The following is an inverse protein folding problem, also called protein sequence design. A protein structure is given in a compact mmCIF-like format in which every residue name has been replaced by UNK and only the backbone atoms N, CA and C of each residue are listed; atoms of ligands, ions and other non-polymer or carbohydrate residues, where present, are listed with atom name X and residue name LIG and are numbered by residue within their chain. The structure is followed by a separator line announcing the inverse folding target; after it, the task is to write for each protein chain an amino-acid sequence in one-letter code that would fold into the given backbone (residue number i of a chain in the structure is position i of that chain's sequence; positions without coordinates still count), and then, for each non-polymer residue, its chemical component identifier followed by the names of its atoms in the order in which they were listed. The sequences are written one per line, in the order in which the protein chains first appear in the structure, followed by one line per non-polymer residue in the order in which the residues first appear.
data_IF_583824309291
#
_entry.id   IF_583824309291
#
_cell.length_a   1.000
_cell.length_b   1.000
_cell.length_c   1.000
_cell.angle_alpha   90.00
_cell.angle_beta   90.00
_cell.angle_gamma   90.00
#
_symmetry.space_group_name_H-M   'P 1'
#
loop_
_entity.id
_entity.type
_entity.pdbx_description
1 polymer ?
#
# COMPACT_ATOMS: atom_id res chain seq x y z
N UNK A 1 22.20 11.03 23.64
CA UNK A 1 22.19 10.83 21.94
C UNK A 1 21.05 11.63 20.79
N UNK A 2 21.64 12.20 20.57
CA UNK A 2 19.93 12.49 19.53
C UNK A 2 19.49 11.21 18.95
N UNK A 3 18.26 10.91 19.29
CA UNK A 3 17.55 9.21 18.63
C UNK A 3 17.65 9.93 17.08
N UNK A 4 17.78 8.76 16.52
CA UNK A 4 17.76 8.69 15.15
C UNK A 4 16.14 8.14 14.50
N UNK A 5 15.65 9.06 13.51
CA UNK A 5 14.24 8.19 13.24
C UNK A 5 14.81 7.88 12.42
N UNK A 6 14.09 6.36 12.00
CA UNK A 6 14.39 5.89 10.64
C UNK A 6 13.09 5.58 9.53
N UNK A 7 13.03 6.18 8.63
CA UNK A 7 12.40 6.79 7.59
C UNK A 7 12.06 5.90 6.30
N UNK A 8 10.94 4.95 5.84
CA UNK A 8 11.23 4.60 4.44
C UNK A 8 10.06 4.25 3.82
N UNK A 9 10.27 4.06 2.15
CA UNK A 9 9.02 4.30 1.35
C UNK A 9 9.78 3.20 0.96
N UNK A 10 8.66 2.40 -0.36
CA UNK A 10 8.47 1.34 -0.77
C UNK A 10 8.10 1.55 -2.22
N UNK A 11 9.24 1.27 -3.28
CA UNK A 11 8.75 1.96 -4.71
C UNK A 11 9.13 -0.02 -5.49
N UNK A 12 8.33 0.58 -6.93
CA UNK A 12 9.55 -0.01 -7.83
C UNK A 12 10.44 1.40 -8.46
N UNK A 13 11.30 0.94 -9.70
CA UNK A 13 12.71 1.70 -10.30
C UNK A 13 11.64 3.14 -10.99
N UNK A 14 10.92 3.52 -12.01
CA UNK A 14 9.99 4.36 -12.17
C UNK A 14 9.37 5.46 -11.03
N UNK A 15 9.67 5.39 -10.05
CA UNK A 15 8.96 5.86 -8.39
C UNK A 15 10.20 6.87 -7.58
N UNK A 16 11.39 6.23 -8.01
CA UNK A 16 13.03 6.69 -7.54
C UNK A 16 12.59 7.93 -7.66
N UNK A 17 12.27 9.17 -8.79
CA UNK A 17 12.58 10.45 -8.52
C UNK A 17 11.36 10.82 -7.63
N UNK A 18 10.06 10.62 -7.32
CA UNK A 18 9.20 10.63 -5.77
C UNK A 18 9.89 10.58 -4.64
N UNK A 19 10.57 9.30 -4.67
CA UNK A 19 11.44 8.58 -3.01
C UNK A 19 12.63 9.78 -3.14
N UNK A 20 12.74 10.41 -4.23
CA UNK A 20 14.37 11.58 -3.63
C UNK A 20 13.49 12.23 -3.53
N UNK A 21 12.03 12.89 -3.67
CA UNK A 21 11.68 14.12 -3.24
C UNK A 21 11.21 13.93 -1.66
N UNK A 22 10.76 12.81 -1.43
CA UNK A 22 10.72 12.45 0.26
C UNK A 22 11.86 12.59 0.72
N UNK A 23 12.40 11.61 0.95
CA UNK A 23 14.23 11.30 0.79
C UNK A 23 14.56 12.79 1.55
N UNK A 24 14.52 13.68 0.67
CA UNK A 24 15.09 15.18 0.59
C UNK A 24 13.76 16.33 1.86
N UNK A 25 13.30 16.12 1.37
CA UNK A 25 12.20 16.31 2.41
C UNK A 25 12.42 15.94 4.25
N UNK A 26 12.79 15.08 4.03
CA UNK A 26 12.88 14.08 5.37
C UNK A 26 13.90 14.59 5.86
N UNK A 27 14.86 14.54 5.24
CA UNK A 27 16.33 15.26 5.61
C UNK A 27 16.66 16.35 5.65
N UNK A 28 15.63 16.93 5.19
CA UNK A 28 15.78 18.66 5.41
C UNK A 28 14.86 19.08 7.19
N UNK A 29 14.59 18.10 7.98
CA UNK A 29 13.98 17.66 9.20
C UNK A 29 15.45 18.65 10.00
N UNK A 30 15.16 19.39 11.14
CA UNK A 30 16.10 19.27 12.24
C UNK A 30 16.63 17.99 12.60
N UNK A 31 15.91 16.93 13.37
CA UNK A 31 15.98 15.56 13.10
C UNK A 31 17.53 14.53 12.21
N UNK A 32 18.07 14.15 13.00
CA UNK A 32 18.59 13.48 12.42
C UNK A 32 18.04 12.22 11.73
N UNK A 33 17.68 11.85 10.45
CA UNK A 33 17.13 10.94 9.89
C UNK A 33 18.19 9.77 8.80
N UNK A 34 17.19 8.33 9.17
CA UNK A 34 18.16 7.54 8.05
C UNK A 34 16.95 7.28 7.36
N UNK A 35 17.50 7.19 6.05
CA UNK A 35 15.98 7.22 4.94
C UNK A 35 16.66 5.94 4.23
N UNK A 36 15.71 4.81 3.93
CA UNK A 36 15.88 3.28 3.50
C UNK A 36 14.69 3.51 2.42
N UNK A 37 15.13 2.78 1.39
CA UNK A 37 13.93 2.30 0.38
C UNK A 37 13.89 0.57 0.21
N UNK A 38 12.96 -0.03 0.01
CA UNK A 38 12.31 -1.00 0.08
C UNK A 38 12.01 -1.02 -1.45
N UNK A 39 13.14 -1.37 -2.37
CA UNK A 39 13.10 -1.50 -4.14
C UNK A 39 12.31 -2.76 -4.23
N UNK A 40 10.79 -2.89 -4.89
CA UNK A 40 10.29 -3.97 -5.41
C UNK A 40 10.53 -4.41 -7.23
N UNK A 41 12.00 -4.02 -7.53
CA UNK A 41 11.98 -3.76 -8.76
C UNK A 41 13.82 -3.97 -9.04
N UNK A 42 14.49 -4.17 -10.22
CA UNK A 42 15.28 -4.36 -10.33
C UNK A 42 16.05 -2.68 -10.32
N UNK A 43 17.02 -2.12 -9.72
CA UNK A 43 17.67 -0.85 -9.72
C UNK A 43 18.25 -0.51 -11.17
N UNK A 44 17.62 0.76 -11.87
CA UNK A 44 18.43 0.86 -13.17
C UNK A 44 19.85 0.58 -13.49
N UNK A 45 20.23 0.19 -14.46
CA UNK A 45 21.52 -0.34 -14.92
C UNK A 45 22.32 1.26 -14.90
N UNK A 46 21.52 2.44 -15.42
CA UNK A 46 22.00 3.33 -16.08
C UNK A 46 22.21 4.42 -15.37
N UNK A 47 21.80 4.51 -13.69
CA UNK A 47 21.68 5.37 -12.84
C UNK A 47 23.02 4.97 -11.30
N UNK A 48 23.11 5.76 -10.92
CA UNK A 48 24.30 5.30 -9.98
C UNK A 48 23.72 5.21 -8.67
N UNK A 49 23.83 4.19 -8.10
CA UNK A 49 23.42 4.04 -6.50
C UNK A 49 23.87 5.17 -5.46
N UNK A 50 25.26 5.54 -5.84
CA UNK A 50 25.78 6.38 -4.60
C UNK A 50 25.56 7.28 -4.72
N UNK A 51 24.63 8.24 -5.73
CA UNK A 51 24.24 9.45 -5.69
C UNK A 51 23.24 9.51 -5.42
N UNK A 52 22.35 8.77 -4.75
CA UNK A 52 20.96 8.72 -4.60
C UNK A 52 21.04 9.03 -3.27
N UNK A 53 19.89 10.14 -2.37
CA UNK A 53 19.99 10.47 -1.49
C UNK A 53 19.22 9.63 -0.05
N UNK A 54 19.04 8.14 -0.50
CA UNK A 54 19.13 7.16 0.84
C UNK A 54 20.31 6.84 1.30
N UNK A 55 19.93 6.46 2.53
CA UNK A 55 21.34 5.61 3.41
C UNK A 55 21.06 3.97 3.26
N UNK A 56 20.27 3.70 2.71
CA UNK A 56 19.99 1.93 2.19
C UNK A 56 18.88 1.95 1.11
N UNK A 57 19.23 1.28 0.09
CA UNK A 57 18.36 0.39 -0.20
C UNK A 57 18.09 -1.00 0.12
N UNK A 58 17.46 -1.68 0.36
CA UNK A 58 16.89 -2.83 0.65
C UNK A 58 15.81 -3.74 -0.88
N UNK A 59 16.89 -4.10 -1.42
CA UNK A 59 16.21 -5.22 -2.70
C UNK A 59 15.09 -6.12 -1.69
N UNK A 60 14.34 -6.47 -2.63
CA UNK A 60 12.35 -7.33 -2.26
C UNK A 60 13.16 -8.61 -2.34
N UNK A 61 14.13 -8.98 -2.82
CA UNK A 61 14.87 -10.54 -3.08
C UNK A 61 15.68 -10.68 -1.42
N UNK A 62 15.85 -9.52 -0.90
CA UNK A 62 16.30 -9.75 0.65
C UNK A 62 15.16 -9.76 1.54
N UNK A 63 14.04 -10.04 1.45
CA UNK A 63 13.10 -10.32 2.52
C UNK A 63 13.02 -11.44 2.36
N UNK A 64 12.37 -11.90 3.32
CA UNK A 64 12.07 -13.39 4.10
C UNK A 64 10.72 -13.51 3.47
N UNK A 65 10.66 -13.93 2.32
CA UNK A 65 9.47 -14.32 1.32
C UNK A 65 9.62 -15.44 1.03
N UNK A 66 8.95 -16.30 1.27
CA UNK A 66 9.24 -18.13 0.95
C UNK A 66 8.51 -17.89 -0.68
N UNK A 67 9.10 -18.79 -1.63
CA UNK A 67 8.79 -18.69 -3.03
C UNK A 67 8.62 -17.57 -3.53
N UNK A 68 9.86 -16.54 -3.42
CA UNK A 68 9.34 -15.22 -3.56
C UNK A 68 9.07 -14.63 -5.36
N UNK A 69 9.05 -15.76 -6.37
CA UNK A 69 9.07 -15.57 -7.64
C UNK A 69 7.83 -15.84 -7.78
N UNK A 70 6.82 -16.83 -7.38
CA UNK A 70 5.25 -17.33 -7.56
C UNK A 70 4.94 -16.54 -6.28
N UNK A 71 5.38 -15.98 -5.22
CA UNK A 71 5.02 -14.53 -4.58
C UNK A 71 4.38 -13.25 -5.41
N UNK A 72 5.78 -12.93 -5.95
CA UNK A 72 6.10 -11.54 -7.30
C UNK A 72 4.39 -11.61 -8.17
N UNK A 73 4.74 -12.94 -8.45
CA UNK A 73 3.81 -13.33 -10.33
C UNK A 73 2.37 -12.84 -9.46
N UNK A 74 2.10 -13.23 -8.21
CA UNK A 74 0.02 -13.38 -7.67
C UNK A 74 0.43 -12.02 -7.22
N UNK A 75 1.14 -10.73 -7.26
CA UNK A 75 0.62 -9.74 -7.15
C UNK A 75 0.83 -8.21 -8.11
N UNK A 76 -0.23 -7.64 -8.21
CA UNK A 76 0.30 -6.57 -9.05
C UNK A 76 1.14 -5.56 -8.66
N UNK A 77 1.81 -4.59 -9.29
CA UNK A 77 2.63 -3.83 -8.85
C UNK A 77 2.48 -2.81 -7.67
N UNK A 78 1.16 -2.42 -7.44
CA UNK A 78 0.68 -1.85 -6.26
C UNK A 78 0.26 -2.87 -5.22
N UNK A 79 -0.35 -4.26 -5.27
CA UNK A 79 -0.61 -5.18 -4.48
C UNK A 79 1.12 -5.27 -3.88
N UNK A 80 2.02 -5.52 -4.39
CA UNK A 80 3.21 -5.85 -4.60
C UNK A 80 4.12 -4.96 -3.37
N UNK A 81 4.26 -3.80 -3.96
CA UNK A 81 4.73 -2.50 -3.17
C UNK A 81 4.23 -2.17 -1.96
N UNK A 82 2.51 -3.09 -1.78
CA UNK A 82 2.20 -2.30 -0.18
C UNK A 82 2.15 -3.78 0.43
N UNK A 83 2.55 -4.77 -0.01
CA UNK A 83 2.82 -5.94 1.16
C UNK A 83 3.66 -6.42 1.46
N UNK A 84 4.74 -5.71 0.77
CA UNK A 84 6.75 -5.58 1.24
C UNK A 84 6.17 -4.55 2.43
N UNK A 85 5.50 -3.60 3.22
CA UNK A 85 6.15 -2.55 3.98
C UNK A 85 6.16 -3.12 5.65
N UNK A 86 5.17 -4.02 5.71
CA UNK A 86 4.93 -4.45 7.50
C UNK A 86 6.71 -5.93 7.28
N UNK A 87 7.29 -6.65 6.17
CA UNK A 87 8.49 -6.96 6.38
C UNK A 87 9.53 -6.28 6.46
N UNK A 88 9.29 -4.82 5.53
CA UNK A 88 10.15 -3.57 5.24
C UNK A 88 10.48 -3.29 6.95
N UNK A 89 9.22 -2.87 7.84
CA UNK A 89 9.40 -2.73 9.10
C UNK A 89 10.39 -3.55 9.69
N UNK A 90 10.38 -4.39 9.84
CA UNK A 90 10.86 -5.67 10.57
C UNK A 90 12.36 -5.77 9.99
N UNK A 91 12.88 -5.73 8.60
CA UNK A 91 14.04 -5.88 8.17
C UNK A 91 14.55 -4.90 8.50
N UNK A 92 13.98 -3.34 8.71
CA UNK A 92 14.93 -2.36 9.31
C UNK A 92 15.08 -2.39 10.31
N UNK A 93 14.26 -2.71 11.55
CA UNK A 93 14.17 -3.19 13.09
C UNK A 93 15.21 -3.88 13.26
N UNK A 94 15.66 -4.87 12.32
CA UNK A 94 16.33 -6.46 12.33
C UNK A 94 18.06 -5.40 12.06
N UNK A 95 18.44 -4.92 10.95
CA UNK A 95 19.69 -4.67 10.43
C UNK A 95 19.93 -3.14 10.95
N UNK A 96 19.36 -2.43 11.36
CA UNK A 96 19.99 -1.07 12.24
C UNK A 96 19.59 -1.07 13.88
N UNK A 97 18.66 -2.10 13.81
CA UNK A 97 18.21 -1.98 15.32
C UNK A 97 17.22 -0.62 15.41
N UNK A 98 16.25 -0.70 14.71
CA UNK A 98 15.91 0.51 14.74
C UNK A 98 15.03 0.70 15.45
N UNK A 99 14.63 1.91 16.76
CA UNK A 99 13.76 1.18 17.91
C UNK A 99 11.91 2.15 16.76
N UNK A 100 12.19 3.06 16.88
CA UNK A 100 11.32 4.05 16.12
C UNK A 100 11.10 3.96 14.34
N UNK A 101 10.27 3.83 13.42
CA UNK A 101 10.41 3.64 12.17
C UNK A 101 9.08 4.44 11.63
N UNK A 102 9.38 5.04 10.62
CA UNK A 102 8.01 5.30 10.03
C UNK A 102 7.86 5.43 8.27
N UNK A 103 6.69 4.43 8.08
CA UNK A 103 6.79 4.41 6.70
C UNK A 103 5.86 5.84 5.94
N UNK A 104 6.21 6.37 5.08
CA UNK A 104 5.58 7.45 4.17
C UNK A 104 5.60 6.90 2.93
N UNK A 105 4.23 6.60 1.86
CA UNK A 105 4.21 6.97 0.89
C UNK A 105 4.95 7.70 -0.21
N UNK A 106 5.57 7.18 -1.37
CA UNK A 106 6.54 7.67 -2.03
C UNK A 106 6.36 9.46 -2.72
N UNK A 107 5.01 9.17 -2.71
CA UNK A 107 4.34 10.57 -3.36
C UNK A 107 4.11 11.41 -1.99
N UNK A 108 4.53 11.05 -0.64
CA UNK A 108 4.59 12.36 0.05
C UNK A 108 5.76 12.84 0.28
N UNK A 109 5.37 14.75 0.95
CA UNK A 109 6.11 15.27 0.86
C UNK A 109 5.99 15.83 2.54
N UNK A 110 7.37 16.12 3.68
CA UNK A 110 7.40 16.08 4.49
C UNK A 110 7.46 17.83 4.65
N UNK A 111 6.94 18.09 4.98
CA UNK A 111 7.36 20.02 5.42
C UNK A 111 7.39 20.23 7.22
N UNK A 112 6.74 19.48 7.98
CA UNK A 112 7.31 19.43 9.65
C UNK A 112 6.35 18.52 10.43
N UNK A 113 6.92 18.88 11.75
CA UNK A 113 6.48 17.82 12.40
C UNK A 113 7.15 16.53 12.83
N UNK A 114 8.70 16.27 12.20
CA UNK A 114 9.00 15.08 12.57
C UNK A 114 8.97 14.71 14.37
N UNK A 115 9.58 15.63 14.57
CA UNK A 115 9.54 15.54 15.89
C UNK A 115 8.64 15.20 16.94
N UNK A 116 7.95 15.51 16.80
CA UNK A 116 6.02 15.15 17.04
C UNK A 116 6.20 14.08 17.04
N UNK A 117 5.93 14.00 15.59
CA UNK A 117 5.27 11.77 15.65
C UNK A 117 6.72 10.85 15.88
N UNK A 118 7.91 11.59 16.70
CA UNK A 118 8.86 10.56 17.49
C UNK A 118 8.64 10.53 19.10
N UNK A 119 8.37 12.10 19.38
CA UNK A 119 7.48 12.18 20.44
C UNK A 119 6.34 11.54 20.88
N UNK A 120 5.57 11.06 20.18
CA UNK A 120 4.48 10.31 20.26
C UNK A 120 4.55 8.79 20.25
N UNK A 121 5.59 8.55 19.25
CA UNK A 121 6.00 6.86 19.63
C UNK A 121 6.42 6.71 20.70
N UNK A 122 6.89 7.18 21.78
CA UNK A 122 7.88 7.10 22.65
C UNK A 122 6.09 6.56 23.99
N UNK A 123 5.08 7.31 23.85
CA UNK A 123 4.28 7.46 24.04
C UNK A 123 3.61 5.91 23.57
N UNK A 124 3.44 5.94 22.76
CA UNK A 124 2.50 4.99 21.83
C UNK A 124 3.33 3.94 20.77
N UNK A 125 3.13 2.53 20.83
CA UNK A 125 3.50 1.53 19.79
C UNK A 125 3.49 1.72 18.55
N UNK A 126 2.47 2.38 17.96
CA UNK A 126 1.69 2.78 16.49
C UNK A 126 1.27 3.82 16.41
N UNK A 127 1.29 4.46 15.25
CA UNK A 127 0.81 5.73 14.98
C UNK A 127 0.19 5.80 13.42
N UNK A 128 -1.26 5.79 13.58
CA UNK A 128 -2.08 5.85 12.26
C UNK A 128 -2.36 7.13 12.31
N UNK A 129 -2.81 7.70 11.19
CA UNK A 129 -3.86 8.21 10.84
C UNK A 129 -5.21 7.92 9.65
N UNK A 130 -6.61 9.14 10.04
CA UNK A 130 -7.57 8.57 9.34
C UNK A 130 -7.68 9.54 8.02
N UNK A 131 -8.47 8.45 7.01
CA UNK A 131 -8.33 9.90 5.76
C UNK A 131 -9.36 11.03 6.03
N UNK A 132 -10.51 10.73 6.94
CA UNK A 132 -11.26 11.65 7.65
C UNK A 132 -11.60 12.00 9.42
N UNK A 133 -11.05 13.08 9.54
CA UNK A 133 -11.31 13.09 11.48
C UNK A 133 -12.72 13.57 11.78
N UNK A 134 -13.77 14.02 10.61
CA UNK A 134 -14.73 14.68 11.44
C UNK A 134 -15.77 14.22 9.68
N UNK A 135 -16.98 13.84 10.05
CA UNK A 135 -18.38 13.78 9.24
C UNK A 135 -18.37 14.77 8.29
N UNK A 136 -18.72 13.96 6.91
CA UNK A 136 -19.16 14.48 5.80
C UNK A 136 -20.08 15.92 5.86
N UNK A 137 -20.87 16.75 5.29
CA UNK A 137 -21.66 17.60 5.38
C UNK A 137 -22.52 17.63 4.12
N UNK A 138 -22.73 16.81 2.97
CA UNK A 138 -22.95 17.21 1.48
C UNK A 138 -22.85 15.48 0.94
N UNK A 139 -23.94 15.16 0.27
CA UNK A 139 -24.39 13.59 -0.58
C UNK A 139 -22.61 13.63 -0.79
N UNK A 140 -22.18 14.51 -1.97
CA UNK A 140 -21.00 14.28 -2.76
C UNK A 140 -19.68 13.73 -2.30
N UNK A 141 -19.58 14.51 -0.82
CA UNK A 141 -18.63 14.31 -0.31
C UNK A 141 -18.35 13.23 1.12
N UNK A 142 -19.66 12.81 1.01
CA UNK A 142 -19.93 11.25 1.86
C UNK A 142 -19.42 10.31 0.85
N UNK A 143 -20.12 10.65 -0.41
CA UNK A 143 -20.02 9.38 -1.31
C UNK A 143 -18.62 9.55 -1.97
N UNK A 144 -17.52 10.14 -2.18
CA UNK A 144 -16.06 10.25 -2.83
C UNK A 144 -15.33 9.99 -1.41
N UNK A 145 -15.97 10.69 0.19
CA UNK A 145 -14.75 10.63 0.97
C UNK A 145 -15.28 9.89 1.99
N UNK A 146 -16.40 9.58 2.56
CA UNK A 146 -16.56 8.09 3.84
C UNK A 146 -16.81 6.88 2.99
N UNK A 147 -17.70 6.94 1.84
CA UNK A 147 -17.82 5.81 0.91
C UNK A 147 -16.86 5.51 0.40
N UNK A 148 -15.93 5.79 -0.07
CA UNK A 148 -14.26 5.57 0.01
C UNK A 148 -13.63 5.26 0.49
N UNK A 149 -13.57 5.66 1.78
CA UNK A 149 -12.89 5.17 2.95
C UNK A 149 -13.67 3.79 3.70
N UNK A 150 -14.25 3.87 3.49
CA UNK A 150 -15.05 2.09 3.88
C UNK A 150 -14.90 1.32 2.74
N UNK A 151 -14.61 1.48 1.17
CA UNK A 151 -14.49 0.50 0.54
C UNK A 151 -12.95 0.39 0.48
N UNK A 152 -12.07 1.06 1.15
CA UNK A 152 -10.55 1.66 0.54
C UNK A 152 -9.78 1.24 2.13
N UNK A 153 -10.65 1.45 3.52
CA UNK A 153 -10.13 1.58 4.74
C UNK A 153 -9.95 3.22 5.62
N UNK A 154 -10.38 2.81 6.36
CA UNK A 154 -10.70 4.15 7.58
C UNK A 154 -9.64 5.12 7.52
N UNK A 155 -8.48 4.19 8.15
CA UNK A 155 -6.86 4.61 8.12
C UNK A 155 -6.29 4.49 6.92
N UNK A 156 -5.76 5.82 6.56
CA UNK A 156 -4.61 6.01 5.13
C UNK A 156 -3.22 5.19 5.78
N UNK A 157 -2.72 4.35 5.16
CA UNK A 157 -1.44 4.16 4.77
C UNK A 157 -0.43 4.38 3.92
N UNK A 158 -0.41 5.57 3.91
CA UNK A 158 0.22 6.29 3.09
C UNK A 158 1.31 7.03 4.47
N UNK A 159 0.96 6.82 5.65
CA UNK A 159 1.68 7.08 6.66
C UNK A 159 1.60 5.61 7.90
N UNK A 160 2.77 5.49 8.44
CA UNK A 160 2.16 4.32 9.64
C UNK A 160 3.92 4.83 10.22
N UNK A 161 3.40 5.12 11.78
CA UNK A 161 4.77 4.53 12.29
C UNK A 161 4.30 3.47 13.29
N UNK A 162 5.33 3.16 13.93
CA UNK A 162 5.49 2.19 14.72
C UNK A 162 7.03 1.88 15.76
N UNK A 163 6.63 1.99 16.81
CA UNK A 163 7.84 1.65 17.79
C UNK A 163 8.06 0.25 18.04
N UNK A 164 9.70 -0.20 18.07
CA UNK A 164 9.77 -1.49 18.03
C UNK A 164 9.57 -2.06 19.29
N UNK A 165 8.45 -1.79 20.12
CA UNK A 165 7.96 -2.23 21.38
C UNK A 165 7.62 -3.96 21.28
N UNK A 166 7.09 -4.19 22.70
CA UNK A 166 6.72 -5.68 22.39
C UNK A 166 5.39 -5.65 21.63
N UNK A 167 4.42 -4.76 21.87
CA UNK A 167 3.18 -4.32 20.88
C UNK A 167 3.42 -4.12 19.91
N UNK A 168 4.32 -3.00 19.45
CA UNK A 168 4.94 -2.87 17.76
C UNK A 168 4.87 -4.20 16.92
N UNK A 169 5.90 -4.84 18.01
CA UNK A 169 6.41 -6.17 16.84
C UNK A 169 5.16 -6.88 16.87
N UNK A 170 4.50 -7.59 17.89
CA UNK A 170 3.72 -8.41 17.69
C UNK A 170 2.58 -7.68 16.53
N UNK A 171 2.34 -6.22 16.53
CA UNK A 171 1.27 -5.78 15.04
C UNK A 171 1.93 -5.71 14.25
N UNK A 172 3.53 -5.95 14.00
CA UNK A 172 4.10 -5.77 12.74
C UNK A 172 4.32 -7.19 11.98
N UNK A 173 4.09 -8.32 13.09
CA UNK A 173 4.35 -9.60 13.11
C UNK A 173 2.97 -10.22 12.59
N UNK A 174 1.88 -9.85 13.00
CA UNK A 174 0.57 -10.26 12.54
C UNK A 174 0.17 -9.60 10.99
N UNK A 175 0.40 -8.06 10.59
CA UNK A 175 0.23 -7.27 9.51
C UNK A 175 1.28 -8.20 8.51
N UNK A 176 2.29 -8.83 9.17
CA UNK A 176 2.94 -9.10 8.15
C UNK A 176 2.37 -10.36 7.42
N UNK A 177 1.96 -11.04 8.46
CA UNK A 177 1.76 -12.62 8.00
C UNK A 177 0.19 -12.63 7.15
N UNK A 178 -0.33 -11.40 7.23
CA UNK A 178 -1.63 -11.22 6.37
C UNK A 178 -1.24 -10.64 5.49
N UNK A 179 -0.12 -10.19 5.06
CA UNK A 179 0.36 -8.94 3.72
C UNK A 179 0.76 -10.20 3.02
N UNK A 180 1.28 -11.16 3.68
CA UNK A 180 2.36 -12.07 2.66
C UNK A 180 0.73 -13.14 2.07
N UNK A 181 -0.26 -13.38 2.60
CA UNK A 181 -1.29 -13.84 1.65
C UNK A 181 -2.15 -13.51 0.83
N UNK A 182 -2.71 -12.20 1.63
CA UNK A 182 -3.88 -11.22 1.55
C UNK A 182 -3.39 -9.85 1.15
N UNK A 183 -2.64 -9.47 0.77
CA UNK A 183 -2.73 -8.11 0.41
C UNK A 183 -3.09 -7.91 -1.31
N UNK A 184 -4.34 -7.75 -0.70
CA UNK A 184 -5.06 -7.63 -2.89
C UNK A 184 -5.77 -6.57 -2.84
N UNK A 185 -6.02 -5.96 -4.21
CA UNK A 185 -6.85 -5.05 -4.55
C UNK A 185 -8.47 -5.98 -4.54
N UNK A 186 -9.17 -6.13 -3.56
CA UNK A 186 -10.43 -6.99 -3.63
C UNK A 186 -11.29 -6.34 -2.79
N UNK A 187 -11.89 -5.03 -3.16
CA UNK A 187 -12.74 -4.54 -2.69
C UNK A 187 -14.34 -5.32 -2.46
N UNK A 188 -14.82 -6.37 -3.08
CA UNK A 188 -15.71 -7.03 -3.03
C UNK A 188 -15.45 -8.09 -1.82
N UNK A 189 -14.69 -9.11 -1.84
CA UNK A 189 -13.72 -9.45 -0.90
C UNK A 189 -13.29 -9.35 0.61
N UNK A 190 -13.67 -7.54 0.67
CA UNK A 190 -12.98 -7.02 1.72
C UNK A 190 -12.00 -6.75 2.05
N UNK A 191 -11.11 -6.56 0.49
CA UNK A 191 -9.97 -6.24 0.83
C UNK A 191 -9.47 -5.52 0.04
N UNK A 192 -8.46 -4.45 0.59
CA UNK A 192 -7.72 -3.48 -0.35
C UNK A 192 -6.26 -3.50 0.17
N UNK A 193 -5.73 -4.01 -0.30
CA UNK A 193 -3.80 -3.84 -0.27
C UNK A 193 -3.64 -4.11 1.14
N UNK A 194 -2.93 -3.73 1.80
CA UNK A 194 -2.47 -3.73 2.90
C UNK A 194 -3.05 -2.37 3.96
N UNK A 195 -3.79 -1.40 3.07
CA UNK A 195 -4.69 -0.66 3.87
C UNK A 195 -5.98 -1.18 4.95
N UNK A 196 -6.41 -2.07 4.24
CA UNK A 196 -7.92 -2.83 5.14
C UNK A 196 -7.51 -2.80 6.20
N UNK A 197 -6.24 -3.84 6.42
CA UNK A 197 -5.82 -4.73 7.27
C UNK A 197 -6.49 -3.68 8.57
N UNK A 198 -5.90 -2.49 8.83
CA UNK A 198 -5.46 -1.66 10.04
C UNK A 198 -6.98 -1.32 10.43
N UNK A 199 -7.57 -1.43 9.90
CA UNK A 199 -8.92 -0.66 10.53
C UNK A 199 -9.16 -1.64 11.73
N UNK A 200 -8.64 -3.32 11.83
CA UNK A 200 -8.77 -4.31 12.72
C UNK A 200 -8.06 -3.68 13.98
N UNK A 201 -6.86 -3.08 13.50
CA UNK A 201 -5.81 -2.98 14.33
C UNK A 201 -6.33 -2.07 15.33
N UNK A 202 -7.18 -1.11 15.96
CA UNK A 202 -7.54 -0.81 17.35
C UNK A 202 -8.27 -1.97 18.11
N UNK A 203 -8.74 -2.40 17.55
CA UNK A 203 -9.72 -3.51 17.99
C UNK A 203 -8.80 -4.74 18.62
N UNK A 204 -7.10 -4.71 17.93
CA UNK A 204 -6.79 -5.74 18.81
C UNK A 204 -5.68 -5.35 19.46
N UNK A 205 -5.14 -4.19 19.15
CA UNK A 205 -4.03 -4.02 20.15
C UNK A 205 -4.18 -2.50 20.33
N UNK A 206 -4.11 -2.64 22.20
CA UNK A 206 -4.55 -1.01 22.73
C UNK A 206 -3.04 -0.43 23.18
N UNK A 207 -2.33 -0.07 22.22
CA UNK A 207 -1.96 1.15 22.53
C UNK A 207 -1.21 1.56 20.94
N UNK A 208 -2.19 2.47 20.52
CA UNK A 208 -2.31 3.12 19.23
C UNK A 208 -2.58 4.40 19.30
N UNK A 209 -1.67 4.99 18.87
CA UNK A 209 -1.66 6.81 18.42
C UNK A 209 -2.74 7.29 17.36
N UNK A 210 -3.74 7.31 17.11
CA UNK A 210 -4.49 8.14 16.28
C UNK A 210 -4.10 9.54 16.11
N UNK A 211 -3.29 10.30 14.90
CA UNK A 211 -3.39 11.36 14.75
C UNK A 211 -4.45 11.95 14.25
N UNK A 212 -5.06 13.28 14.71
CA UNK A 212 -6.17 13.85 13.95
C UNK A 212 -5.73 14.89 14.37
N UNK A 213 -4.33 15.25 14.26
CA UNK A 213 -4.39 16.66 13.78
C UNK A 213 -4.72 17.36 12.64
N UNK A 214 -5.04 18.42 12.28
CA UNK A 214 -5.54 18.48 10.59
C UNK A 214 -4.24 18.77 9.89
N UNK A 215 -3.02 19.16 10.40
CA UNK A 215 -1.38 19.35 9.67
C UNK A 215 -1.13 17.96 9.03
N UNK A 216 -1.16 16.81 9.49
CA UNK A 216 -0.60 15.30 9.35
C UNK A 216 -2.10 14.88 7.82
N UNK A 217 -1.23 14.10 7.34
CA UNK A 217 -1.46 13.43 6.00
C UNK A 217 -2.97 14.47 5.09
N UNK A 218 -2.48 15.72 5.34
CA UNK A 218 -3.50 16.04 3.71
C UNK A 218 -3.28 16.06 2.57
N UNK A 219 -4.81 15.99 2.17
CA UNK A 219 -4.42 15.49 0.63
C UNK A 219 -5.92 15.72 0.68
N UNK A 220 -6.71 14.93 -0.39
CA UNK A 220 -7.61 15.93 -1.51
C UNK A 220 -8.76 15.08 -0.95
N UNK A 221 -8.86 13.77 -0.34
CA UNK A 221 -10.12 13.61 0.32
C UNK A 221 -10.19 13.86 2.07
N UNK A 222 -9.52 14.91 2.37
CA UNK A 222 -9.80 15.33 3.31
C UNK A 222 -9.76 17.48 3.78
N UNK A 223 -10.29 17.50 2.23
CA UNK A 223 -10.26 19.64 2.07
C UNK A 223 -11.13 19.55 2.69
N UNK A 224 -12.58 18.88 2.36
CA UNK A 224 -13.62 19.15 2.94
C UNK A 224 -13.79 20.02 4.52
N UNK A 225 -12.77 19.69 5.37
CA UNK A 225 -12.77 19.82 6.60
C UNK A 225 -11.35 20.85 6.85
N UNK A 226 -10.18 20.95 5.80
CA UNK A 226 -9.18 21.27 5.81
C UNK A 226 -8.67 22.34 4.92
N UNK A 227 -8.28 23.27 5.50
CA UNK A 227 -8.26 25.01 4.65
C UNK A 227 -6.81 24.98 4.90
N UNK A 228 -6.44 25.14 3.11
CA UNK A 228 -4.60 25.46 3.04
C UNK A 228 -4.61 27.52 3.02
N UNK A 229 -4.18 27.30 3.92
CA UNK A 229 -3.71 29.58 3.94
C UNK A 229 -1.85 29.39 4.10
N UNK A 230 -1.22 30.34 3.52
CA UNK A 230 -0.32 30.84 3.52
C UNK A 230 0.30 30.34 1.87
N UNK A 231 2.14 30.41 1.66
CA UNK A 231 2.23 30.21 0.95
C UNK A 231 3.98 29.27 0.97
N UNK A 232 4.46 28.54 -0.04
CA UNK A 232 5.67 27.80 -0.08
C UNK A 232 6.80 28.67 0.47
N UNK A 233 6.93 30.20 0.43
CA UNK A 233 8.17 30.77 0.92
C UNK A 233 8.03 30.58 2.45
N UNK A 234 6.51 31.27 2.93
CA UNK A 234 6.33 31.81 4.13
C UNK A 234 5.95 30.44 5.44
N UNK A 235 5.61 29.00 4.38
CA UNK A 235 4.83 27.85 4.88
C UNK A 235 3.72 27.81 4.79
N UNK A 236 3.22 26.94 4.94
CA UNK A 236 1.70 26.16 5.13
C UNK A 236 0.96 26.23 5.69
N UNK A 237 -0.38 26.39 6.06
CA UNK A 237 -0.85 25.98 7.44
C UNK A 237 -2.00 25.42 6.74
N UNK A 238 -2.65 24.64 7.98
CA UNK A 238 -3.84 23.78 7.49
C UNK A 238 -4.94 23.99 8.67
N UNK A 239 -6.02 25.04 8.45
CA UNK A 239 -6.96 25.35 9.52
C UNK A 239 -5.57 25.88 10.95
N UNK A 240 -4.86 27.18 10.59
CA UNK A 240 -4.13 27.42 11.35
C UNK A 240 -2.61 26.62 12.11
N UNK A 241 -2.61 25.63 11.80
CA UNK A 241 -1.64 24.60 12.51
C UNK A 241 -1.03 24.50 11.13
N UNK A 242 0.40 24.19 11.20
CA UNK A 242 1.87 23.78 10.14
C UNK A 242 0.95 22.91 9.51
N UNK A 243 1.31 23.21 8.23
CA UNK A 243 1.23 21.61 7.49
C UNK A 243 2.68 20.57 7.69
N UNK A 244 2.08 19.54 8.21
CA UNK A 244 3.00 17.86 8.58
C UNK A 244 3.87 17.28 7.78
N UNK A 245 2.71 17.12 6.40
CA UNK A 245 3.10 16.32 5.44
C UNK A 245 1.58 16.27 4.49
N UNK A 246 1.79 16.59 3.10
CA UNK A 246 1.12 16.06 2.54
C UNK A 246 1.28 15.07 1.35
N UNK A 247 -0.01 14.29 0.79
CA UNK A 247 -0.08 13.14 0.17
C UNK A 247 -0.83 13.07 -1.22
N UNK A 248 0.30 12.96 -1.93
CA UNK A 248 -0.12 13.29 -3.52
C UNK A 248 -0.83 12.26 -3.75
N UNK A 249 -1.69 11.36 -3.57
CA UNK A 249 -2.49 10.28 -3.92
C UNK A 249 -3.28 10.36 -4.95
N UNK A 250 -3.18 9.58 -5.97
CA UNK A 250 -4.23 9.81 -6.14
C UNK A 250 -3.47 10.02 -8.22
N UNK A 251 -1.83 10.48 -7.60
CA UNK A 251 -1.35 11.52 -8.61
C UNK A 251 -1.18 11.53 -10.12
N UNK A 252 -0.94 9.81 -10.43
CA UNK A 252 0.15 9.59 -11.46
C UNK A 252 -1.45 9.04 -12.45
N UNK A 253 -2.73 8.36 -11.99
CA UNK A 253 -4.04 8.41 -13.00
C UNK A 253 -4.80 9.77 -12.73
N UNK A 254 -4.21 11.01 -12.43
CA UNK A 254 -5.21 12.26 -12.85
C UNK A 254 -5.87 12.87 -11.49
N UNK A 255 -6.59 11.69 -10.96
CA UNK A 255 -7.35 11.51 -9.71
C UNK A 255 -7.04 13.00 -8.61
N UNK A 256 -5.93 12.93 -8.76
CA UNK A 256 -5.20 13.88 -7.60
C UNK A 256 -5.90 15.62 -8.34
N UNK A 257 -5.70 15.67 -9.21
CA UNK A 257 -5.79 17.06 -10.04
C UNK A 257 -7.58 17.37 -10.09
N UNK A 258 -8.28 16.50 -10.29
CA UNK A 258 -9.71 16.43 -9.90
C UNK A 258 -10.16 16.73 -9.08
N UNK A 259 -9.57 15.49 -7.77
CA UNK A 259 -10.23 16.02 -6.61
C UNK A 259 -9.88 17.08 -6.45
N UNK A 260 -8.36 18.22 -6.41
CA UNK A 260 -8.06 19.26 -5.86
C UNK A 260 -9.18 20.50 -6.47
N UNK A 261 -9.15 20.04 -7.90
CA UNK A 261 -10.22 21.53 -8.21
C UNK A 261 -11.80 20.79 -7.78
N UNK A 262 -12.05 20.02 -7.15
CA UNK A 262 -13.86 20.07 -6.43
C UNK A 262 -12.94 20.58 -5.34
N UNK A 263 -12.60 20.16 -4.79
CA UNK A 263 -12.56 20.29 -2.75
C UNK A 263 -11.63 21.84 -2.56
N UNK A 264 -10.89 21.82 -3.04
CA UNK A 264 -9.60 23.19 -3.30
C UNK A 264 -10.43 24.30 -3.31
N UNK A 265 -10.38 25.96 -2.69
CA UNK A 265 -10.77 26.88 -3.07
C UNK A 265 -9.79 26.70 -4.24
N UNK A 266 -10.54 28.05 -5.15
CA UNK A 266 -9.89 28.38 -6.66
C UNK A 266 -8.21 28.93 -6.60
N UNK A 267 -8.22 29.70 -5.38
CA UNK A 267 -7.06 30.31 -4.93
C UNK A 267 -6.25 29.92 -4.37
N UNK A 268 -6.21 28.68 -3.61
CA UNK A 268 -5.66 27.89 -2.90
C UNK A 268 -3.99 27.55 -3.12
N UNK A 269 -2.88 27.83 -2.03
CA UNK A 269 -2.06 27.36 -1.91
C UNK A 269 -1.46 26.13 -2.60
N UNK A 270 -2.70 25.33 -2.37
CA UNK A 270 -2.11 23.89 -2.65
C UNK A 270 -2.30 24.00 -4.47
N UNK A 271 -2.77 24.79 -4.92
CA UNK A 271 -2.61 24.70 -6.39
C UNK A 271 -1.07 24.67 -6.54
N UNK A 272 -0.42 25.78 -6.15
CA UNK A 272 1.24 26.06 -6.50
C UNK A 272 1.85 25.18 -5.63
N UNK A 273 1.80 24.43 -4.42
CA UNK A 273 2.31 23.25 -4.05
C UNK A 273 2.18 22.03 -4.78
N UNK A 274 1.37 21.44 -5.74
CA UNK A 274 1.24 20.80 -6.66
C UNK A 274 2.00 21.28 -7.60
N UNK A 275 1.99 22.32 -8.63
CA UNK A 275 3.19 22.61 -9.50
C UNK A 275 4.68 22.93 -8.97
N UNK A 276 4.77 23.07 -7.71
CA UNK A 276 6.26 23.08 -7.14
C UNK A 276 6.42 21.23 -7.46
N UNK A 277 5.62 20.48 -6.82
CA UNK A 277 5.84 19.05 -6.47
C UNK A 277 5.77 18.43 -7.91
N UNK A 278 5.31 18.72 -8.91
CA UNK A 278 5.66 18.47 -10.06
C UNK A 278 7.06 18.63 -11.15
N UNK A 279 7.18 20.05 -10.67
CA UNK A 279 8.75 20.57 -10.88
C UNK A 279 10.10 19.81 -10.57
N UNK A 280 9.69 19.79 -9.02
CA UNK A 280 10.75 18.70 -8.37
C UNK A 280 11.30 17.45 -8.54
N UNK A 281 9.60 16.61 -8.81
CA UNK A 281 9.91 15.26 -9.75
C UNK A 281 10.84 15.62 -10.97
N UNK A 282 10.58 16.65 -11.80
CA UNK A 282 10.85 16.57 -12.80
C UNK A 282 12.82 16.69 -12.52
N UNK A 283 12.81 17.64 -11.94
CA UNK A 283 14.07 17.94 -11.37
C UNK A 283 15.23 16.86 -10.74
N UNK A 284 14.12 15.81 -10.18
CA UNK A 284 14.74 14.31 -10.04
C UNK A 284 14.48 13.41 -10.75
N UNK A 285 14.67 13.27 -11.82
CA UNK A 285 14.55 12.59 -13.40
C UNK A 285 13.41 11.77 -13.67
N UNK A 286 12.17 12.27 -13.26
CA UNK A 286 10.63 12.18 -13.46
C UNK A 286 10.53 11.26 -15.22
N UNK A 287 11.06 13.13 -15.79
CA UNK A 287 11.27 12.43 -17.63
C UNK A 287 11.54 10.92 -17.49
N UNK A 288 12.87 10.81 -17.05
CA UNK A 288 13.70 9.63 -17.61
C UNK A 288 13.30 8.32 -16.73
N UNK A 289 12.44 8.33 -15.36
CA UNK A 289 12.53 7.03 -15.10
C UNK A 289 11.28 6.63 -14.97
N UNK A 290 10.41 7.81 -15.07
CA UNK A 290 9.04 7.72 -14.59
C UNK A 290 7.81 6.82 -15.81
N UNK A 291 8.73 6.44 -16.70
CA UNK A 291 8.13 5.49 -17.80
C UNK A 291 8.51 4.26 -17.94
N UNK A 292 9.50 4.31 -17.08
CA UNK A 292 9.60 2.61 -16.68
C UNK A 292 8.74 1.52 -16.44
N UNK A 293 8.65 0.20 -17.09
CA UNK A 293 7.68 -0.34 -16.72
C UNK A 293 8.80 -1.21 -15.59
N UNK A 294 7.87 -2.03 -14.35
CA UNK A 294 8.24 -2.46 -13.26
C UNK A 294 8.80 -3.70 -13.95
N UNK A 295 10.17 -4.63 -13.84
CA UNK A 295 10.50 -6.21 -14.07
C UNK A 295 9.50 -6.84 -13.93
N UNK A 296 8.80 -6.93 -13.29
CA UNK A 296 7.57 -7.76 -12.68
C UNK A 296 5.81 -7.42 -13.22
N UNK A 297 5.56 -6.45 -13.89
CA UNK A 297 4.84 -6.32 -14.63
C UNK A 297 4.87 -7.12 -16.39
N UNK A 298 5.89 -7.50 -16.88
CA UNK A 298 5.92 -8.70 -17.86
C UNK A 298 6.56 -9.93 -17.70
N UNK A 299 6.24 -11.19 -18.38
CA UNK A 299 6.82 -11.54 -18.64
C UNK A 299 7.94 -12.19 -19.60
N UNK A 300 8.88 -12.94 -19.01
CA UNK A 300 10.87 -12.29 -19.86
C UNK A 300 10.58 -12.42 -21.22
N UNK A 301 9.55 -12.26 -21.73
CA UNK A 301 9.60 -12.24 -23.35
C UNK A 301 8.62 -10.64 -23.74
N UNK A 302 8.85 -9.79 -22.81
CA UNK A 302 8.01 -8.79 -22.37
C UNK A 302 6.46 -8.18 -22.87
N UNK A 303 5.78 -9.47 -23.08
CA UNK A 303 4.40 -9.19 -22.94
C UNK A 303 3.62 -9.28 -21.74
N UNK A 304 2.83 -8.22 -21.02
CA UNK A 304 2.21 -7.97 -20.45
C UNK A 304 1.18 -9.22 -19.60
N UNK A 305 1.69 -9.06 -18.24
CA UNK A 305 0.98 -10.49 -17.59
C UNK A 305 -0.49 -9.24 -16.56
N UNK A 306 -1.66 -10.27 -17.10
CA UNK A 306 -2.72 -9.07 -16.79
C UNK A 306 -3.33 -9.97 -15.48
N UNK A 307 -4.36 -8.76 -15.10
CA UNK A 307 -4.90 -9.52 -13.45
C UNK A 307 -5.27 -10.79 -13.33
N UNK A 308 -6.09 -11.29 -14.45
CA UNK A 308 -6.90 -12.20 -14.79
C UNK A 308 -5.68 -13.63 -14.38
N UNK A 309 -4.77 -13.39 -15.28
CA UNK A 309 -3.42 -14.30 -15.08
C UNK A 309 -3.01 -14.36 -13.25
N UNK A 310 -2.32 -13.41 -12.78
CA UNK A 310 -2.10 -13.03 -11.53
C UNK A 310 -2.97 -14.15 -10.26
N UNK A 311 -4.13 -13.51 -10.69
CA UNK A 311 -5.51 -14.16 -9.63
C UNK A 311 -5.57 -15.71 -9.94
N UNK A 312 -5.41 -16.67 -11.20
CA UNK A 312 -6.29 -17.59 -11.47
C UNK A 312 -4.26 -18.40 -10.78
N UNK A 313 -3.37 -17.87 -11.05
CA UNK A 313 -2.51 -18.10 -10.41
C UNK A 313 -1.69 -18.54 -9.29
N UNK A 314 -2.31 -17.22 -8.53
CA UNK A 314 -2.23 -17.17 -7.21
C UNK A 314 -3.45 -18.14 -6.27
N UNK A 315 -4.41 -18.49 -6.80
CA UNK A 315 -5.57 -19.04 -6.46
C UNK A 315 -5.36 -20.39 -6.63
N UNK A 316 -4.43 -20.62 -7.45
CA UNK A 316 -4.27 -22.53 -7.57
C UNK A 316 -2.70 -22.81 -7.67
N UNK A 317 -2.98 -23.73 -6.51
CA UNK A 317 -1.92 -24.12 -5.40
C UNK A 317 -1.42 -25.19 -6.45
N UNK A 318 -1.80 -26.05 -7.74
CA UNK A 318 -1.24 -27.11 -8.42
C UNK A 318 -0.90 -25.89 -9.43
N UNK A 319 -0.92 -24.91 -10.00
CA UNK A 319 -0.77 -24.40 -11.14
C UNK A 319 0.69 -23.88 -10.61
N UNK A 320 0.89 -23.46 -8.85
CA UNK A 320 1.86 -22.56 -8.39
C UNK A 320 3.55 -23.87 -8.53
N UNK A 321 2.59 -25.07 -8.15
CA UNK A 321 3.68 -26.35 -8.13
C UNK A 321 4.19 -26.81 -9.57
N UNK A 322 3.28 -27.12 -10.07
CA UNK A 322 3.60 -27.00 -11.91
C UNK A 322 4.27 -26.37 -12.38
N UNK A 323 4.29 -24.73 -12.32
CA UNK A 323 5.36 -24.02 -12.62
C UNK A 323 5.75 -22.56 -11.30
N UNK A 324 6.55 -22.82 -11.16
CA UNK A 324 7.75 -22.29 -9.93
C UNK A 324 8.75 -21.12 -10.55
N UNK A 325 8.41 -20.69 -11.61
CA UNK A 325 9.01 -20.18 -12.67
C UNK A 325 8.00 -19.12 -13.64
N UNK A 326 7.18 -19.03 -12.81
CA UNK A 326 5.70 -18.10 -13.53
C UNK A 326 5.83 -17.24 -14.62
N UNK A 327 6.89 -16.21 -14.52
CA UNK A 327 7.83 -15.19 -15.42
C UNK A 327 8.08 -15.86 -17.15
N UNK A 328 8.93 -17.31 -16.81
CA UNK A 328 9.14 -17.55 -18.00
C UNK A 328 7.99 -18.07 -19.07
N UNK A 329 8.54 -17.61 -19.93
CA UNK A 329 7.74 -18.04 -21.23
C UNK A 329 8.08 -19.14 -21.98
N UNK A 330 9.44 -19.78 -21.66
CA UNK A 330 9.91 -21.00 -22.58
C UNK A 330 9.76 -22.13 -21.89
N UNK A 331 9.48 -23.01 -23.05
CA UNK A 331 9.31 -24.23 -22.45
C UNK A 331 7.72 -24.78 -21.94
N UNK A 332 7.44 -25.53 -21.06
CA UNK A 332 6.37 -25.43 -20.47
C UNK A 332 6.08 -24.88 -19.84
N UNK A 333 5.50 -23.68 -19.99
CA UNK A 333 5.30 -22.05 -18.97
C UNK A 333 3.73 -22.35 -18.57
N UNK A 334 3.46 -21.37 -17.63
CA UNK A 334 2.12 -20.75 -17.07
C UNK A 334 1.59 -20.03 -18.41
N UNK A 335 2.36 -19.45 -18.59
CA UNK A 335 1.97 -18.51 -20.52
C UNK A 335 1.14 -19.00 -21.21
N UNK A 336 2.20 -20.42 -21.89
CA UNK A 336 1.69 -21.28 -22.40
C UNK A 336 0.08 -22.49 -22.10
N UNK A 337 0.47 -22.16 -20.97
CA UNK A 337 -0.72 -23.33 -20.52
C UNK A 337 -2.31 -22.43 -20.17
N UNK A 338 -1.73 -21.32 -19.75
CA UNK A 338 -3.12 -20.07 -19.91
C UNK A 338 -3.47 -19.93 -20.72
N UNK A 339 -2.52 -19.80 -22.42
CA UNK A 339 -3.37 -20.12 -23.48
C UNK A 339 -3.70 -21.22 -24.10
N UNK A 340 -3.52 -21.99 -24.03
CA UNK A 340 -3.92 -23.08 -24.26
C UNK A 340 -5.48 -23.73 -23.74
N UNK A 341 -5.37 -23.25 -21.99
CA UNK A 341 -6.21 -24.07 -21.35
C UNK A 341 -7.50 -22.78 -20.63
N UNK A 342 -7.31 -21.38 -21.07
CA UNK A 342 -7.86 -20.48 -20.57
C UNK A 342 -8.55 -19.84 -21.73
N UNK A 343 -7.25 -18.80 -22.59
CA UNK A 343 -7.83 -17.88 -23.80
C UNK A 343 -8.53 -18.57 -24.93
N UNK A 344 -8.61 -19.98 -25.42
CA UNK A 344 -8.91 -20.26 -25.99
C UNK A 344 -10.59 -21.07 -25.91
N UNK A 345 -11.17 -20.43 -24.46
CA UNK A 345 -12.16 -21.06 -23.87
C UNK A 345 -12.92 -19.60 -24.18
N UNK A 346 -12.23 -18.68 -24.12
CA UNK A 346 -13.36 -17.46 -24.23
C UNK A 346 -13.52 -16.67 -25.54
N UNK A 347 -13.05 -17.74 -26.55
CA UNK A 347 -13.52 -16.89 -28.13
C UNK A 347 -14.95 -18.00 -28.08
N UNK A 348 -15.52 -18.23 -27.28
CA UNK A 348 -17.23 -18.99 -27.52
C UNK A 348 -17.87 -17.54 -27.17
N UNK A 349 -17.51 -17.15 -25.89
CA UNK A 349 -18.53 -15.97 -24.93
C UNK A 349 -17.76 -14.95 -24.50
N UNK A 350 -18.65 -13.73 -25.30
CA UNK A 350 -18.39 -12.01 -25.23
C UNK A 350 -18.37 -11.76 -23.94
N UNK A 351 -18.12 -12.08 -22.48
CA UNK A 351 -18.16 -11.34 -21.49
C UNK A 351 -16.93 -11.02 -20.68
N UNK A 352 -15.82 -10.57 -20.80
CA UNK A 352 -14.42 -10.20 -20.49
C UNK A 352 -14.23 -9.95 -19.17
N UNK A 353 -13.35 -10.53 -18.13
CA UNK A 353 -12.89 -10.69 -17.26
C UNK A 353 -14.32 -10.27 -15.99
N UNK A 354 -14.96 -10.04 -15.60
CA UNK A 354 -16.18 -10.16 -14.80
C UNK A 354 -16.58 -11.92 -14.54
N UNK A 355 -16.80 -12.15 -15.70
CA UNK A 355 -16.75 -14.14 -15.70
C UNK A 355 -15.66 -14.89 -15.18
N UNK A 356 -14.74 -14.12 -15.53
CA UNK A 356 -13.29 -15.12 -14.80
C UNK A 356 -13.37 -14.61 -12.92
N UNK A 357 -13.27 -13.68 -13.23
CA UNK A 357 -13.82 -12.78 -11.84
C UNK A 357 -14.95 -13.74 -10.74
N UNK A 358 -15.79 -13.83 -11.44
CA UNK A 358 -17.19 -14.43 -10.92
C UNK A 358 -16.90 -15.79 -10.86
N UNK A 359 -15.78 -16.59 -11.66
CA UNK A 359 -15.38 -17.97 -11.19
C UNK A 359 -14.35 -17.92 -10.53
N UNK A 360 -13.60 -17.00 -10.08
CA UNK A 360 -12.44 -17.15 -8.66
C UNK A 360 -13.45 -16.95 -7.91
N UNK A 361 -14.77 -16.03 -7.96
CA UNK A 361 -15.50 -15.95 -6.34
C UNK A 361 -15.91 -16.87 -6.23
N UNK A 362 -16.62 -17.72 -6.73
CA UNK A 362 -17.54 -18.56 -6.69
C UNK A 362 -16.45 -20.36 -6.63
N UNK A 363 -15.26 -20.06 -6.69
CA UNK A 363 -14.44 -20.44 -6.41
C UNK A 363 -13.72 -20.55 -5.20
N UNK A 364 -13.74 -19.23 -4.56
CA UNK A 364 -13.50 -18.91 -2.67
C UNK A 364 -14.77 -19.21 -2.04
N UNK A 365 -15.42 -18.70 -2.69
CA UNK A 365 -17.22 -18.75 -1.86
C UNK A 365 -17.10 -20.12 -2.03
N UNK A 366 -16.93 -21.46 -2.75
CA UNK A 366 -16.67 -22.75 -2.88
C UNK A 366 -15.71 -23.28 -1.85
N UNK A 367 -14.71 -22.53 -1.90
CA UNK A 367 -13.80 -22.95 -0.59
C UNK A 367 -13.70 -22.61 0.75
N UNK A 368 -14.64 -21.36 0.80
CA UNK A 368 -14.78 -21.22 2.25
C UNK A 368 -15.98 -21.75 2.45
N UNK A 369 -17.23 -21.99 1.90
CA UNK A 369 -18.42 -23.01 2.13
C UNK A 369 -17.72 -24.01 2.26
N UNK A 370 -16.10 -24.82 1.99
CA UNK A 370 -15.88 -26.15 2.07
C UNK A 370 -15.37 -26.11 3.39
N UNK A 371 -14.49 -24.88 4.10
CA UNK A 371 -13.68 -24.73 5.02
C UNK A 371 -14.84 -24.76 6.73
N UNK A 372 -15.97 -24.17 6.01
CA UNK A 372 -17.07 -23.56 6.96
C UNK A 372 -17.73 -24.89 7.41
N UNK A 373 -17.89 -25.69 6.53
CA UNK A 373 -18.22 -27.18 6.10
C UNK A 373 -17.49 -28.63 7.05
N UNK A 374 -16.34 -28.04 6.75
CA UNK A 374 -15.04 -28.94 7.35
C UNK A 374 -15.09 -28.60 8.96
N UNK A 375 -15.31 -26.82 9.50
CA UNK A 375 -15.04 -26.91 11.21
C UNK A 375 -16.17 -27.25 11.96
N UNK A 376 -15.14 -27.35 12.86
CA UNK A 376 -15.43 -28.17 14.13
C UNK A 376 -16.88 -27.62 14.28
N UNK A 377 -17.32 -26.62 14.21
CA UNK A 377 -18.84 -25.55 14.72
C UNK A 377 -19.90 -25.78 14.19
N UNK A 378 -19.46 -26.19 12.41
CA UNK A 378 -20.30 -26.54 11.80
C UNK A 378 -20.82 -27.95 11.93
N UNK A 379 -19.77 -28.65 12.35
CA UNK A 379 -19.95 -30.19 12.07
C UNK A 379 -20.80 -30.33 13.23
N UNK A 380 -20.94 -29.77 14.88
CA UNK A 380 -21.31 -29.69 15.83
C UNK A 380 -23.15 -28.70 15.64
N UNK A 381 -22.93 -27.76 14.82
CA UNK A 381 -24.23 -27.15 14.36
C UNK A 381 -25.51 -27.68 13.83
N UNK A 382 -24.70 -29.00 12.93
CA UNK A 382 -25.75 -30.07 11.91
C UNK A 382 -25.71 -30.86 12.50
N UNK A 383 -24.76 -31.78 13.49
CA UNK A 383 -25.44 -32.76 14.81
C UNK A 383 -26.68 -32.68 15.72
N UNK A 384 -26.67 -31.39 16.08
CA UNK A 384 -27.94 -30.76 16.97
C UNK A 384 -28.87 -30.24 15.85
N UNK A 385 -28.70 -29.96 14.84
CA UNK A 385 -29.85 -29.37 14.20
C UNK A 385 -31.04 -31.39 13.47
N UNK A 386 -29.72 -32.12 13.06
CA UNK A 386 -30.20 -33.56 12.57
C UNK A 386 -31.00 -34.03 14.25
N UNK A 387 -30.45 -33.68 15.24
CA UNK A 387 -31.25 -34.23 16.50
C UNK A 387 -33.12 -33.42 16.66
N UNK A 388 -32.85 -32.11 16.59
CA UNK A 388 -33.83 -31.17 16.37
C UNK A 388 -34.97 -31.97 15.37
N UNK A 389 -34.68 -32.28 14.16
CA UNK A 389 -35.51 -32.46 13.29
C UNK A 389 -35.74 -34.10 13.15
N UNK A 390 -35.29 -35.05 14.28
CA UNK A 390 -36.01 -35.93 14.38
C UNK A 390 -36.87 -35.97 15.55
N UNK A 391 -36.83 -35.37 16.17
CA UNK A 391 -38.45 -35.04 17.04
C UNK A 391 -39.42 -34.25 16.86
N UNK A 392 -39.42 -34.07 14.95
CA UNK A 392 -40.59 -33.29 14.90
C UNK A 392 -41.33 -34.28 14.00
#
# INVERSE_FOLDING_TARGET
MSEIAHLFTSITANYLPKARVLAHSAKQQSTLVQFHVLLCDDYPADAERATEPFDSIIDVKELPIPDLEPWLFGHTVVEMCTAVKAMGFLEIARRFAAEKIFYFDPDIVIFSGLQGLIDRLDQHSILLTPHQTLPEQSLDAVIDNEIGSLKHGVFNLGFLGVRTSEQGRQFLNWWAERLQHFCHDDIAGGLFTDQRWIDLAPAFFSDIGILREPGYNVATWNLTHRHAAGSLERGITINGEPLRFYHFSGFDGGAQEIMLKKYAARDSVLFDLRRWYIAECQRLGQEQLGSRPCRYHAFDNGEPITRAQRILYRARLDLRRAFPHPFQTAGDSYSQWFRLNVANRDNQDETTDEDALIRAQLFDARRELDLIKRSRSWRLARAIARVFNAFR
#
